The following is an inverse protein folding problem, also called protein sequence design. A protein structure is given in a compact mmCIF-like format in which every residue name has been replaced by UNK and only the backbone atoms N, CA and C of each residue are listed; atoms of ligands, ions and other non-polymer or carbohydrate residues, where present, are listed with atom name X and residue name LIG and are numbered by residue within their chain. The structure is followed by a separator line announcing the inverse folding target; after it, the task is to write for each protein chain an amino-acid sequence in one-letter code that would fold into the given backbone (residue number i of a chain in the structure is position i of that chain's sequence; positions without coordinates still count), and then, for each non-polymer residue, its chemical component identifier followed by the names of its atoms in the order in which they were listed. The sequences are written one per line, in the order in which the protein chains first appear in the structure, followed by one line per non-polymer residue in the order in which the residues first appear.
data_IF_266787685968
#
_entry.id   IF_266787685968
#
_cell.length_a   1.000
_cell.length_b   1.000
_cell.length_c   1.000
_cell.angle_alpha   90.00
_cell.angle_beta   90.00
_cell.angle_gamma   90.00
#
_symmetry.space_group_name_H-M   'P 1'
#
loop_
_entity.id
_entity.type
_entity.pdbx_description
1 polymer ?
#
# COMPACT_ATOMS: atom_id res chain seq x y z
N UNK A 1 14.04 -6.69 0.63
CA UNK A 1 14.02 -5.72 -0.64
C UNK A 1 15.75 -4.92 -0.81
N UNK A 2 16.62 -5.17 -1.84
CA UNK A 2 17.39 -4.49 -2.04
C UNK A 2 17.62 -2.97 -1.81
N UNK A 3 17.92 -1.90 -0.44
CA UNK A 3 18.02 -0.72 -0.54
C UNK A 3 17.80 0.24 -1.81
N UNK A 4 18.85 -0.08 -2.82
CA UNK A 4 18.46 0.48 -3.72
C UNK A 4 17.56 0.14 -5.12
N UNK A 5 16.89 -0.35 -4.35
CA UNK A 5 15.02 -0.86 -5.66
C UNK A 5 14.40 0.32 -4.79
N UNK A 6 14.03 0.52 -3.68
CA UNK A 6 13.13 1.62 -2.67
C UNK A 6 13.37 3.03 -3.76
N UNK A 7 14.72 3.20 -3.89
CA UNK A 7 15.76 5.08 -4.00
C UNK A 7 14.20 5.71 -5.36
N UNK A 8 13.70 5.23 -6.29
CA UNK A 8 13.10 5.52 -7.12
C UNK A 8 11.39 6.01 -6.61
N UNK A 9 11.33 5.20 -6.21
CA UNK A 9 9.73 5.57 -5.15
C UNK A 9 10.02 6.22 -3.84
N UNK A 10 11.12 6.51 -3.48
CA UNK A 10 11.32 7.61 -2.42
C UNK A 10 11.30 8.76 -3.48
N UNK A 11 12.23 8.67 -4.66
CA UNK A 11 12.49 10.22 -4.87
C UNK A 11 11.04 10.60 -5.75
N UNK A 12 10.32 9.59 -6.55
CA UNK A 12 9.49 9.87 -7.14
C UNK A 12 8.13 10.23 -6.28
N UNK A 13 7.98 9.74 -5.14
CA UNK A 13 7.46 10.61 -3.99
C UNK A 13 7.70 11.64 -4.07
N UNK A 14 9.17 12.32 -3.23
CA UNK A 14 9.23 13.11 -2.95
C UNK A 14 9.17 14.66 -3.55
N UNK A 15 9.67 14.34 -4.84
CA UNK A 15 9.63 14.59 -5.77
C UNK A 15 7.59 15.54 -5.98
N UNK A 16 7.00 14.37 -6.60
CA UNK A 16 5.64 14.59 -6.56
C UNK A 16 4.95 15.19 -5.31
N UNK A 17 4.89 14.74 -4.03
CA UNK A 17 4.38 15.06 -3.14
C UNK A 17 5.21 16.60 -2.24
N UNK A 18 6.39 17.15 -2.97
CA UNK A 18 6.50 18.76 -2.87
C UNK A 18 5.44 19.35 -3.24
N UNK A 19 4.43 19.00 -4.24
CA UNK A 19 3.69 19.95 -4.75
C UNK A 19 2.63 20.21 -3.65
N UNK A 20 2.27 19.06 -3.13
CA UNK A 20 1.35 19.19 -2.06
C UNK A 20 1.55 19.71 -0.99
N UNK A 21 2.73 19.87 -0.52
CA UNK A 21 3.39 20.55 0.50
C UNK A 21 3.52 22.05 0.29
N UNK A 22 3.67 22.25 -0.70
CA UNK A 22 3.63 23.89 -1.32
C UNK A 22 1.96 24.33 -1.20
N UNK A 23 1.34 23.26 -1.71
CA UNK A 23 -0.04 24.08 -1.85
C UNK A 23 -0.37 24.04 -0.02
N UNK A 24 -0.18 22.74 0.63
CA UNK A 24 -0.34 23.25 1.87
C UNK A 24 0.23 24.69 2.93
N UNK A 25 1.42 25.02 2.56
CA UNK A 25 2.16 26.12 3.16
C UNK A 25 1.61 27.70 2.09
N UNK A 26 1.17 27.47 1.08
CA UNK A 26 0.13 28.72 0.70
C UNK A 26 -1.27 28.86 1.48
N UNK A 27 -1.77 27.70 1.30
CA UNK A 27 -3.19 27.82 1.99
C UNK A 27 -3.40 28.03 3.95
N UNK A 28 -2.03 27.43 4.37
CA UNK A 28 -1.67 27.80 5.77
C UNK A 28 -1.24 29.33 5.88
N UNK A 29 -0.92 29.87 4.79
CA UNK A 29 0.04 31.36 5.06
C UNK A 29 -1.43 32.27 4.18
N UNK A 30 -2.00 32.42 3.20
CA UNK A 30 -3.44 33.08 2.27
C UNK A 30 -4.48 32.82 2.60
N UNK A 31 -4.83 31.46 3.14
CA UNK A 31 -6.24 31.25 3.80
C UNK A 31 -7.07 30.98 2.24
N UNK A 32 -8.01 31.72 2.43
CA UNK A 32 -8.55 31.72 1.14
C UNK A 32 -8.57 32.40 0.06
N UNK A 33 -7.24 32.83 0.12
CA UNK A 33 -6.67 33.44 -0.93
C UNK A 33 -5.91 32.99 -1.81
N UNK A 34 -5.36 31.55 -1.21
CA UNK A 34 -4.26 31.08 -1.55
C UNK A 34 -4.20 30.33 -2.65
N UNK A 35 -5.31 30.13 -3.51
CA UNK A 35 -5.37 29.15 -4.76
C UNK A 35 -5.21 30.26 -6.00
N UNK A 36 -5.89 31.79 -6.11
CA UNK A 36 -5.63 33.24 -6.14
C UNK A 36 -4.60 33.51 -6.44
N UNK A 37 -3.12 33.44 -5.52
CA UNK A 37 -1.89 33.60 -5.75
C UNK A 37 -1.10 32.71 -6.33
N UNK A 38 -1.40 31.66 -6.19
CA UNK A 38 -0.90 30.33 -6.58
C UNK A 38 -1.65 29.94 -8.33
N UNK A 39 -2.36 30.62 -8.51
CA UNK A 39 -2.44 30.72 -9.91
C UNK A 39 -2.39 31.76 -10.77
N UNK A 40 -1.57 32.22 -10.81
CA UNK A 40 -1.37 33.85 -10.92
C UNK A 40 -0.07 33.98 -11.22
N UNK A 41 0.46 34.84 -12.11
CA UNK A 41 2.17 35.21 -11.95
C UNK A 41 2.62 33.72 -12.69
N UNK A 42 4.05 33.38 -12.12
CA UNK A 42 5.15 32.43 -12.49
C UNK A 42 4.17 31.06 -12.14
N UNK A 43 3.23 31.16 -11.08
CA UNK A 43 2.82 29.82 -10.87
C UNK A 43 1.22 29.48 -11.52
N UNK A 44 1.01 29.75 -12.94
CA UNK A 44 -0.29 29.52 -13.54
C UNK A 44 -0.24 28.15 -13.75
N UNK A 45 1.14 27.73 -13.89
CA UNK A 45 1.11 26.07 -14.47
C UNK A 45 0.67 25.08 -13.14
N UNK A 46 0.75 25.45 -12.02
CA UNK A 46 0.33 24.67 -10.44
C UNK A 46 -0.68 23.98 -10.41
N UNK A 47 -2.04 24.43 -10.57
CA UNK A 47 -3.40 23.71 -10.59
C UNK A 47 -3.49 22.50 -11.73
N UNK A 48 -2.46 22.28 -12.95
CA UNK A 48 -2.72 21.44 -13.86
C UNK A 48 -1.67 20.22 -12.75
N UNK A 49 -0.60 20.84 -12.71
CA UNK A 49 0.52 20.09 -11.73
C UNK A 49 0.15 19.00 -10.79
N UNK A 50 -0.86 20.05 -9.59
CA UNK A 50 -1.57 19.75 -8.19
C UNK A 50 -2.68 18.49 -9.00
N UNK A 51 -3.30 18.82 -9.75
CA UNK A 51 -4.28 17.59 -9.96
C UNK A 51 -3.57 16.85 -11.26
N UNK A 52 -2.79 16.68 -11.72
CA UNK A 52 -2.43 15.28 -12.65
C UNK A 52 -1.42 14.45 -11.37
N UNK A 53 -1.11 15.10 -10.27
CA UNK A 53 -0.29 14.30 -9.00
C UNK A 53 -1.25 13.37 -8.30
N UNK A 54 -1.72 14.07 -7.94
CA UNK A 54 -3.55 14.02 -6.90
C UNK A 54 -4.03 12.42 -7.90
N UNK A 55 -4.19 12.69 -9.10
CA UNK A 55 -4.52 11.53 -10.17
C UNK A 55 -3.68 10.54 -10.02
N UNK A 56 -2.78 10.72 -10.48
CA UNK A 56 -1.49 9.52 -10.19
C UNK A 56 -1.34 9.08 -8.61
N UNK A 57 -1.32 10.00 -8.02
CA UNK A 57 -1.59 9.49 -6.38
C UNK A 57 -2.53 8.34 -6.21
N UNK A 58 -3.86 9.01 -6.24
CA UNK A 58 -4.94 8.09 -6.15
C UNK A 58 -4.78 6.72 -7.20
N UNK A 59 -3.97 6.69 -8.20
CA UNK A 59 -4.36 5.79 -9.34
C UNK A 59 -3.06 4.61 -8.64
N UNK A 60 -2.14 4.88 -8.00
CA UNK A 60 -1.31 4.21 -7.35
C UNK A 60 -1.75 3.53 -6.27
N UNK A 61 -2.28 4.16 -5.15
CA UNK A 61 -3.18 3.97 -4.26
C UNK A 61 -3.84 2.89 -4.06
N UNK A 62 -5.06 2.93 -5.52
CA UNK A 62 -6.17 2.12 -5.24
C UNK A 62 -5.59 0.51 -6.35
N UNK A 63 -4.32 1.05 -7.15
CA UNK A 63 -3.92 -0.32 -7.91
C UNK A 63 -3.07 -0.88 -6.53
N UNK A 64 -2.19 -0.40 -5.40
CA UNK A 64 -1.51 -1.14 -4.63
C UNK A 64 -2.83 -1.71 -3.52
N UNK A 65 -4.20 -1.36 -3.25
CA UNK A 65 -4.82 -1.98 -2.69
C UNK A 65 -6.01 -3.00 -3.26
N UNK A 66 -6.11 -3.04 -5.15
CA UNK A 66 -6.33 -4.05 -5.97
C UNK A 66 -5.58 -4.97 -5.50
N UNK A 67 -4.47 -5.16 -5.92
CA UNK A 67 -3.29 -5.94 -5.86
C UNK A 67 -3.39 -6.69 -4.43
N UNK A 68 -3.30 -6.11 -3.45
CA UNK A 68 -3.49 -6.74 -2.21
C UNK A 68 -5.08 -7.58 -1.99
N UNK A 69 -6.01 -6.62 -2.06
CA UNK A 69 -7.22 -7.68 -2.54
C UNK A 69 -7.19 -8.84 -3.53
N UNK A 70 -6.77 -8.57 -4.85
CA UNK A 70 -6.45 -9.70 -5.46
C UNK A 70 -5.78 -10.83 -5.25
N UNK A 71 -4.13 -10.89 -4.14
CA UNK A 71 -3.89 -11.45 -3.62
C UNK A 71 -4.14 -12.31 -2.29
N UNK A 72 -5.25 -11.51 -1.61
CA UNK A 72 -5.95 -12.38 -0.77
C UNK A 72 -7.03 -13.32 -1.15
N UNK A 73 -7.62 -12.55 -1.87
CA UNK A 73 -8.51 -14.25 -2.76
C UNK A 73 -8.00 -14.84 -3.41
N UNK A 74 -6.63 -14.68 -4.62
CA UNK A 74 -6.41 -15.85 -4.51
C UNK A 74 -5.26 -16.66 -3.50
N UNK A 75 -4.97 -16.27 -2.47
CA UNK A 75 -4.59 -17.35 -1.62
C UNK A 75 -5.43 -17.64 -0.37
N UNK A 76 -6.39 -17.19 -0.59
CA UNK A 76 -7.72 -17.66 0.94
C UNK A 76 -6.90 -16.71 2.22
N UNK A 77 -5.96 -16.05 2.54
CA UNK A 77 -5.84 -15.37 3.15
C UNK A 77 -4.74 -14.77 2.97
N UNK A 78 -4.29 -13.06 3.95
CA UNK A 78 -4.13 -11.99 3.70
C UNK A 78 -2.30 -12.69 3.43
N UNK A 79 -2.05 -12.35 2.64
CA UNK A 79 -0.35 -12.05 2.24
C UNK A 79 0.68 -11.71 3.32
N UNK A 80 2.17 -12.39 3.38
CA UNK A 80 2.67 -12.26 4.26
C UNK A 80 3.19 -10.84 4.17
N UNK A 81 3.57 -10.56 5.40
CA UNK A 81 4.24 -8.79 4.85
C UNK A 81 5.45 -8.97 5.03
N UNK A 82 6.02 -7.78 4.26
CA UNK A 82 7.18 -7.67 4.05
C UNK A 82 8.07 -6.79 5.33
N UNK A 83 9.08 -7.35 5.79
CA UNK A 83 9.97 -5.97 6.91
C UNK A 83 10.03 -4.94 5.88
N UNK A 84 9.32 -3.71 6.97
CA UNK A 84 9.07 -2.31 6.94
C UNK A 84 10.02 -1.73 6.64
N UNK A 85 10.51 -0.52 6.18
CA UNK A 85 11.24 0.36 6.25
C UNK A 85 11.47 1.34 7.54
N UNK A 86 12.39 1.78 7.85
CA UNK A 86 12.43 2.68 9.19
C UNK A 86 11.73 3.88 8.81
N UNK A 87 10.48 4.34 9.30
CA UNK A 87 9.35 5.35 9.16
C UNK A 87 10.12 6.89 9.37
N UNK A 88 10.74 6.72 10.64
CA UNK A 88 11.91 7.79 10.72
C UNK A 88 12.90 8.52 9.30
N UNK A 89 13.50 7.25 8.69
CA UNK A 89 14.49 7.14 7.79
C UNK A 89 13.70 7.70 6.56
N UNK A 90 12.73 6.70 6.39
CA UNK A 90 11.34 7.43 5.29
C UNK A 90 11.09 9.14 5.47
N UNK A 91 10.54 9.36 6.62
CA UNK A 91 9.99 10.61 6.83
C UNK A 91 11.29 11.71 6.22
N UNK A 92 12.54 11.40 6.78
CA UNK A 92 13.65 12.35 7.01
C UNK A 92 14.05 12.63 5.56
N UNK A 93 14.04 11.47 4.52
CA UNK A 93 14.63 11.53 3.40
C UNK A 93 13.29 12.50 2.52
N UNK A 94 12.18 12.27 2.64
CA UNK A 94 11.53 12.89 2.24
C UNK A 94 10.84 14.26 2.10
N UNK A 95 10.90 14.29 3.49
CA UNK A 95 10.88 15.90 3.77
C UNK A 95 12.22 16.26 3.47
N UNK A 96 13.24 16.21 3.28
CA UNK A 96 14.41 16.91 3.03
C UNK A 96 14.41 17.12 1.22
N UNK A 97 13.95 15.99 0.63
CA UNK A 97 13.92 15.95 -1.12
C UNK A 97 12.46 16.97 -1.15
N UNK A 98 11.41 17.09 -0.26
CA UNK A 98 10.47 17.95 -0.38
C UNK A 98 10.65 19.74 -0.30
N UNK A 99 11.69 19.83 0.80
CA UNK A 99 12.20 21.19 1.09
C UNK A 99 13.03 21.77 0.39
N UNK A 100 14.10 21.02 -0.31
CA UNK A 100 14.94 20.99 -1.13
C UNK A 100 14.31 21.86 -2.56
N UNK A 101 13.19 20.61 -2.96
CA UNK A 101 12.07 21.40 -3.96
C UNK A 101 11.39 22.94 -3.71
N UNK A 102 10.82 22.93 -2.42
CA UNK A 102 10.07 24.09 -2.26
C UNK A 102 11.32 25.20 -2.48
N UNK A 103 12.38 25.08 -1.64
CA UNK A 103 13.15 26.24 -1.67
C UNK A 103 13.44 26.46 -2.57
N UNK A 104 13.71 25.05 -3.78
CA UNK A 104 14.36 25.96 -5.26
C UNK A 104 13.35 26.39 -6.07
N UNK A 105 12.01 26.43 -6.20
CA UNK A 105 10.77 26.68 -6.51
C UNK A 105 10.17 28.24 -6.00
N UNK A 106 10.63 28.74 -5.14
CA UNK A 106 10.63 29.94 -4.47
C UNK A 106 11.74 30.65 -5.20
N UNK A 107 13.11 30.02 -4.91
CA UNK A 107 14.04 30.81 -5.76
C UNK A 107 14.33 31.45 -7.28
N UNK A 108 13.27 30.29 -7.98
CA UNK A 108 13.22 30.49 -9.13
C UNK A 108 12.45 31.13 -9.64
N UNK A 109 11.60 30.79 -9.14
CA UNK A 109 10.25 31.48 -9.34
C UNK A 109 10.30 33.51 -8.82
N UNK A 110 10.95 33.56 -7.44
CA UNK A 110 11.49 34.79 -7.37
C UNK A 110 12.37 35.44 -8.70
N UNK A 111 13.36 34.87 -8.72
CA UNK A 111 13.91 34.82 -10.25
C UNK A 111 13.56 35.39 -11.50
N UNK A 112 12.69 34.57 -11.67
CA UNK A 112 12.15 34.61 -13.15
C UNK A 112 11.06 35.88 -12.89
N UNK A 113 10.34 36.18 -11.71
CA UNK A 113 9.29 37.69 -11.34
C UNK A 113 10.64 38.73 -11.32
N UNK A 114 11.68 38.83 -10.67
CA UNK A 114 12.45 39.87 -10.75
C UNK A 114 12.18 40.02 -9.22
N UNK A 115 11.48 39.83 -8.38
CA UNK A 115 11.51 40.30 -7.23
C UNK A 115 12.40 38.93 -6.05
N UNK A 116 12.49 40.13 -4.97
CA UNK A 116 13.60 39.70 -4.31
C UNK A 116 13.06 38.32 -3.45
N UNK A 117 14.05 37.72 -3.63
CA UNK A 117 13.37 36.12 -2.68
C UNK A 117 14.01 35.84 -1.45
N UNK A 118 12.47 35.59 -0.81
CA UNK A 118 12.70 35.66 0.72
C UNK A 118 13.64 35.31 1.67
N UNK A 119 14.10 35.50 2.99
CA UNK A 119 15.63 35.31 3.27
C UNK A 119 15.50 33.59 3.53
N UNK A 120 16.25 33.15 3.88
CA UNK A 120 16.58 31.51 4.50
C UNK A 120 15.92 31.12 5.28
N UNK A 121 15.64 31.98 6.36
CA UNK A 121 14.78 31.03 7.56
C UNK A 121 13.65 31.40 7.32
N UNK A 122 12.81 32.57 6.58
CA UNK A 122 11.99 32.91 5.82
C UNK A 122 11.25 30.89 5.40
N UNK A 123 12.01 30.81 4.08
CA UNK A 123 11.97 29.97 3.58
C UNK A 123 12.01 28.61 3.65
N UNK A 124 13.00 28.27 5.12
CA UNK A 124 12.62 26.96 5.76
C UNK A 124 11.67 26.81 6.70
N UNK A 125 11.61 28.00 7.43
CA UNK A 125 10.37 28.01 8.29
C UNK A 125 8.87 27.70 7.77
N UNK A 126 8.54 28.38 6.27
CA UNK A 126 7.27 28.25 5.68
C UNK A 126 7.47 27.11 4.96
N UNK A 127 8.21 26.45 4.38
CA UNK A 127 8.37 25.21 3.48
C UNK A 127 8.48 23.67 4.67
N UNK A 128 9.06 24.20 5.81
CA UNK A 128 8.69 22.91 7.16
C UNK A 128 7.04 23.03 7.57
N UNK A 129 6.42 24.46 7.10
CA UNK A 129 5.29 24.12 7.89
C UNK A 129 4.39 23.10 6.65
N UNK A 130 4.39 23.26 5.64
CA UNK A 130 3.79 22.76 4.60
C UNK A 130 4.31 21.30 4.20
N UNK A 131 5.57 20.89 4.10
CA UNK A 131 6.56 19.61 3.98
C UNK A 131 6.81 18.64 4.31
N UNK A 132 6.68 19.08 5.90
CA UNK A 132 6.90 18.66 7.12
C UNK A 132 5.40 17.30 7.32
N UNK A 133 4.00 18.05 7.34
CA UNK A 133 3.08 17.19 7.65
C UNK A 133 2.74 16.03 6.36
N UNK A 134 3.03 16.96 5.11
CA UNK A 134 3.02 16.01 3.75
C UNK A 134 4.36 14.51 3.49
N UNK A 135 4.82 14.81 3.98
CA UNK A 135 6.35 14.36 3.50
C UNK A 135 5.96 13.04 5.19
N UNK A 136 5.75 13.45 6.14
CA UNK A 136 5.22 12.60 7.44
C UNK A 136 3.55 11.46 6.45
N UNK A 137 2.53 11.76 6.44
CA UNK A 137 2.14 11.15 5.64
C UNK A 137 2.09 10.14 4.43
N UNK A 138 3.31 11.07 3.62
CA UNK A 138 4.36 10.48 2.78
C UNK A 138 4.81 8.90 2.88
N UNK A 139 5.67 9.47 4.27
CA UNK A 139 6.11 8.39 4.48
C UNK A 139 4.97 6.62 5.13
N UNK A 140 4.23 7.38 5.59
CA UNK A 140 3.34 6.20 6.07
C UNK A 140 2.43 5.56 4.43
N UNK A 141 2.67 6.47 3.92
CA UNK A 141 1.81 5.31 3.09
C UNK A 141 2.97 4.54 1.75
N UNK A 142 3.97 5.30 1.85
CA UNK A 142 5.26 4.29 0.77
C UNK A 142 5.56 3.12 1.89
N UNK A 143 5.50 3.63 3.05
CA UNK A 143 6.06 2.49 3.95
C UNK A 143 4.85 1.15 3.72
N UNK A 144 3.86 1.63 4.00
CA UNK A 144 2.51 0.84 3.59
C UNK A 144 2.85 -0.16 2.14
N UNK A 145 2.80 0.51 1.28
CA UNK A 145 2.76 0.21 -0.23
C UNK A 145 4.37 -1.05 -0.50
N UNK A 146 5.11 -0.33 0.43
CA UNK A 146 6.66 -1.23 0.04
C UNK A 146 6.16 -2.53 0.85
N UNK A 147 5.56 -2.57 2.01
CA UNK A 147 5.14 -3.83 3.12
C UNK A 147 3.94 -4.65 2.33
N UNK A 148 3.35 -4.27 1.71
CA UNK A 148 1.82 -4.84 1.11
C UNK A 148 2.31 -5.25 -0.59
N UNK A 149 2.64 -4.37 -1.26
CA UNK A 149 2.69 -4.61 -2.68
C UNK A 149 3.71 -5.63 -3.44
N UNK A 150 4.55 -5.80 -2.63
CA UNK A 150 5.69 -6.76 -3.01
C UNK A 150 5.29 -8.21 -2.96
N UNK A 151 4.82 -8.57 -1.15
CA UNK A 151 4.15 -9.85 -1.12
C UNK A 151 3.20 -10.37 -1.80
N UNK A 152 2.05 -9.01 -2.11
CA UNK A 152 0.88 -9.25 -3.41
C UNK A 152 1.09 -9.94 -4.41
N UNK A 153 2.17 -9.17 -4.87
CA UNK A 153 2.35 -9.26 -6.01
C UNK A 153 3.16 -10.53 -6.24
N UNK A 154 3.96 -11.31 -5.25
CA UNK A 154 4.74 -12.57 -5.04
C UNK A 154 3.48 -13.78 -5.28
N UNK A 155 2.33 -13.29 -4.67
CA UNK A 155 1.05 -14.45 -4.72
C UNK A 155 0.50 -14.30 -6.13
N UNK A 156 0.32 -12.98 -6.82
CA UNK A 156 -0.25 -12.82 -7.89
C UNK A 156 0.63 -14.05 -8.98
N UNK A 157 1.78 -13.54 -8.86
CA UNK A 157 3.23 -13.98 -9.45
C UNK A 157 2.69 -15.87 -9.94
N UNK A 158 2.89 -16.16 -8.58
CA UNK A 158 3.14 -17.70 -8.53
C UNK A 158 2.08 -18.15 -8.63
N UNK A 159 0.78 -17.68 -8.49
CA UNK A 159 -0.90 -18.26 -9.15
C UNK A 159 -0.83 -18.60 -10.99
N UNK A 160 -0.61 -17.30 -11.27
CA UNK A 160 -0.44 -17.00 -12.99
C UNK A 160 0.72 -18.19 -13.49
N UNK A 161 2.10 -18.21 -12.77
CA UNK A 161 3.02 -19.12 -13.40
C UNK A 161 2.57 -20.49 -12.90
N UNK A 162 1.83 -20.97 -12.14
CA UNK A 162 1.35 -22.38 -11.75
C UNK A 162 1.47 -23.01 -13.33
N UNK A 163 2.52 -23.72 -13.60
CA UNK A 163 1.85 -24.92 -14.27
C UNK A 163 1.12 -26.19 -13.97
N UNK A 164 0.25 -26.35 -14.26
CA UNK A 164 -0.27 -27.60 -13.43
C UNK A 164 0.79 -28.50 -13.50
N UNK A 165 1.33 -29.45 -11.86
CA UNK A 165 2.31 -30.28 -12.02
C UNK A 165 1.18 -31.81 -11.64
N UNK A 166 1.35 -32.42 -12.67
CA UNK A 166 0.26 -33.91 -12.23
C UNK A 166 0.70 -34.22 -10.98
N UNK A 167 -0.33 -34.10 -10.55
CA UNK A 167 -0.01 -34.81 -9.04
C UNK A 167 -0.23 -36.35 -8.97
N UNK A 168 0.66 -37.05 -8.70
CA UNK A 168 1.01 -38.49 -8.75
C UNK A 168 -0.44 -38.80 -7.70
N UNK A 169 -0.98 -39.37 -8.28
CA UNK A 169 -2.23 -40.16 -7.50
C UNK A 169 -1.32 -40.99 -6.92
N UNK A 170 -1.17 -40.90 -5.86
CA UNK A 170 -0.86 -42.01 -4.55
C UNK A 170 -2.02 -43.02 -4.37
N UNK A 171 -2.15 -43.78 -5.32
CA UNK A 171 -3.28 -44.71 -4.69
C UNK A 171 -3.16 -45.42 -3.41
N UNK A 172 -3.92 -44.37 -2.15
CA UNK A 172 -3.64 -44.69 -0.78
C UNK A 172 -4.73 -46.19 -1.14
N UNK A 173 -3.75 -47.29 -1.18
CA UNK A 173 -3.70 -48.66 -0.92
C UNK A 173 -4.19 -48.61 0.89
N UNK A 174 -5.42 -47.97 1.35
CA UNK A 174 -6.16 -48.52 2.05
C UNK A 174 -6.06 -50.06 2.74
N UNK A 175 -5.04 -50.60 3.77
CA UNK A 175 -4.82 -51.86 4.13
C UNK A 175 -5.93 -51.79 5.14
N UNK A 176 -7.42 -52.38 4.10
CA UNK A 176 -8.20 -53.05 5.07
C UNK A 176 -8.04 -54.22 5.72
N UNK A 177 -7.79 -53.52 6.79
CA UNK A 177 -7.58 -54.56 7.84
C UNK A 177 -8.74 -56.20 7.66
N UNK A 178 -7.88 -57.54 7.28
CA UNK A 178 -8.79 -58.80 7.27
C UNK A 178 -9.17 -59.13 8.95
N UNK A 179 -10.80 -58.50 9.02
CA UNK A 179 -11.07 -59.10 10.32
C UNK A 179 -11.34 -60.10 9.92
N UNK A 180 -10.86 -61.08 10.71
CA UNK A 180 -11.35 -62.55 10.89
C UNK A 180 -12.18 -62.70 11.13
N UNK A 181 -13.53 -62.83 10.62
CA UNK A 181 -14.81 -62.63 11.31
C UNK A 181 -15.56 -64.07 12.19
N UNK A 182 -14.06 -65.10 12.79
CA UNK A 182 -14.75 -66.31 13.21
C UNK A 182 -15.04 -65.92 14.38
N UNK A 183 -14.98 -64.68 15.12
CA UNK A 183 -14.90 -64.35 16.59
C UNK A 183 -15.92 -63.64 16.68
N UNK A 184 -16.80 -63.35 15.89
CA UNK A 184 -17.95 -61.93 16.48
C UNK A 184 -19.50 -62.89 15.73
N UNK A 185 -19.31 -64.12 15.59
CA UNK A 185 -20.39 -65.24 15.46
C UNK A 185 -20.87 -65.69 17.02
N UNK A 186 -20.22 -65.40 18.19
CA UNK A 186 -20.48 -65.99 19.27
C UNK A 186 -20.49 -65.22 20.09
N UNK A 187 -21.27 -64.16 20.08
CA UNK A 187 -21.63 -62.79 20.80
C UNK A 187 -22.99 -62.68 20.78
N UNK A 188 -23.69 -63.38 21.87
CA UNK A 188 -25.07 -63.31 22.67
C UNK A 188 -24.86 -61.66 23.02
N UNK A 189 -26.08 -61.16 22.79
CA UNK A 189 -25.99 -59.72 23.85
C UNK A 189 -25.44 -58.58 22.53
N UNK A 190 -26.09 -57.86 22.07
CA UNK A 190 -26.85 -56.45 22.83
C UNK A 190 -28.53 -56.54 21.59
N UNK A 191 -29.29 -56.84 21.35
CA UNK A 191 -30.72 -56.91 21.04
C UNK A 191 -30.95 -55.67 22.12
N UNK A 192 -31.05 -53.96 21.40
CA UNK A 192 -31.24 -53.50 22.31
C UNK A 192 -31.39 -51.64 21.55
N UNK A 193 -31.27 -51.51 20.19
CA UNK A 193 -31.05 -49.89 20.11
C UNK A 193 -31.45 -49.98 18.66
N UNK A 194 -32.24 -50.94 18.05
CA UNK A 194 -32.97 -50.12 16.78
C UNK A 194 -34.59 -50.44 17.33
N UNK A 195 -35.08 -49.11 18.37
CA UNK A 195 -36.57 -48.82 18.15
C UNK A 195 -37.18 -47.67 19.15
N UNK A 196 -36.82 -46.82 17.92
CA UNK A 196 -37.03 -45.15 18.55
C UNK A 196 -37.27 -44.50 17.53
N UNK A 197 -38.03 -45.12 16.34
CA UNK A 197 -38.44 -44.01 15.21
C UNK A 197 -40.59 -44.44 14.98
N UNK A 198 -41.06 -43.84 15.51
CA UNK A 198 -42.33 -44.38 15.52
C UNK A 198 -42.99 -42.99 14.15
N UNK A 199 -43.40 -43.64 13.57
CA UNK A 199 -44.23 -42.72 11.74
C UNK A 199 -44.76 -41.34 12.29
N UNK A 200 -44.37 -40.24 11.63
CA UNK A 200 -44.62 -39.04 11.88
C UNK A 200 -46.31 -38.93 12.06
N UNK A 201 -47.17 -37.69 13.29
CA UNK A 201 -48.49 -37.35 12.85
C UNK A 201 -48.68 -37.09 11.57
N UNK A 202 -50.16 -37.28 10.91
CA UNK A 202 -51.13 -36.63 10.19
C UNK A 202 -51.37 -35.13 10.69
#
# INVERSE_FOLDING_TARGET
MNRARAWPAVLGLGIAASQAGHLLTYQVLFGSAAQRVQSSGAHAYYPALAKTWLGVSAAVLVGGLLLAGLARILSGRPAPSASAPSYIRLLALLFTIQLAMFAGQETAESLASGSPAGSVDVLLLTGTLGQLPVAAVGALALRWLLVRVGPALTVVRSVLTLVPQPRPVAAALIPVPAIAYESLLLLPVVAGTIRKRGPPSS
#
